data_IF_027821960992
#
_entry.id   IF_027821960992
#
_cell.length_a   1.000
_cell.length_b   1.000
_cell.length_c   1.000
_cell.angle_alpha   90.00
_cell.angle_beta   90.00
_cell.angle_gamma   90.00
#
_symmetry.space_group_name_H-M   'P 1'
#
loop_
_entity.id
_entity.type
_entity.pdbx_description
1 polymer ?
#
# COMPACT_ATOMS: atom_id res chain seq x y z
N UNK A 1 -7.01 57.06 23.12
CA UNK A 1 -7.35 55.97 23.77
C UNK A 1 -6.55 54.35 24.08
N UNK A 2 -5.66 55.04 24.61
CA UNK A 2 -4.58 54.38 25.96
C UNK A 2 -4.93 53.06 26.30
N UNK A 3 -4.24 52.28 26.04
CA UNK A 3 -3.46 50.82 26.21
C UNK A 3 -3.41 49.84 26.60
N UNK A 4 -3.51 48.51 26.37
CA UNK A 4 -3.01 47.07 26.85
C UNK A 4 -2.68 47.00 28.21
N UNK A 5 -3.74 45.95 28.57
CA UNK A 5 -2.41 45.10 29.48
C UNK A 5 -3.22 44.63 30.67
N UNK A 6 -3.76 43.20 31.09
CA UNK A 6 -3.71 42.78 32.46
C UNK A 6 -4.24 40.84 31.98
N UNK A 7 -3.37 40.22 32.16
CA UNK A 7 -2.10 38.88 32.98
C UNK A 7 -2.84 38.89 34.29
N UNK A 8 -3.27 37.44 33.79
CA UNK A 8 -3.45 36.29 34.66
C UNK A 8 -3.54 36.44 36.14
N UNK A 9 -3.95 35.70 37.30
CA UNK A 9 -3.98 35.02 38.63
C UNK A 9 -4.53 33.55 38.74
N UNK A 10 -3.47 32.81 39.12
CA UNK A 10 -3.43 31.46 39.55
C UNK A 10 -4.28 31.30 40.79
N UNK A 11 -4.48 30.26 40.69
CA UNK A 11 -5.31 29.76 42.63
C UNK A 11 -5.07 28.65 42.32
N UNK A 12 -3.69 28.17 42.81
CA UNK A 12 -4.16 26.41 43.67
C UNK A 12 -4.86 26.33 45.11
N UNK A 13 -5.57 25.43 44.93
CA UNK A 13 -6.27 24.93 46.50
C UNK A 13 -6.25 23.53 46.44
N UNK A 14 -5.53 23.29 47.52
CA UNK A 14 -4.58 21.90 47.59
C UNK A 14 -5.65 21.60 48.84
N UNK A 15 -5.81 19.67 48.61
CA UNK A 15 -6.48 19.09 49.79
C UNK A 15 -7.31 19.33 51.28
N UNK A 16 -8.28 18.13 50.62
CA UNK A 16 -8.54 17.59 52.66
C UNK A 16 -9.08 15.89 51.85
N UNK A 17 -8.25 14.86 52.50
CA UNK A 17 -8.71 13.53 52.80
C UNK A 17 -9.76 13.26 53.08
N UNK A 18 -10.74 12.83 52.49
CA UNK A 18 -11.30 11.71 53.41
C UNK A 18 -11.55 10.40 53.10
N UNK A 19 -10.96 9.50 54.32
CA UNK A 19 -10.91 7.94 54.00
C UNK A 19 -12.73 7.54 53.76
N UNK A 20 -13.04 6.89 52.73
CA UNK A 20 -14.49 6.29 52.75
C UNK A 20 -14.41 4.94 51.41
N UNK A 21 -14.53 4.07 52.55
CA UNK A 21 -15.13 2.38 51.61
C UNK A 21 -14.62 2.30 50.21
N UNK A 22 -13.56 1.82 50.15
CA UNK A 22 -13.87 0.30 48.67
C UNK A 22 -14.54 -0.30 48.56
N UNK A 23 -15.79 -0.15 48.00
CA UNK A 23 -16.96 -1.20 47.47
C UNK A 23 -16.58 -1.00 45.90
N UNK A 24 -15.23 -1.70 45.53
CA UNK A 24 -15.16 -1.86 44.23
C UNK A 24 -16.46 -2.62 43.52
N UNK A 25 -17.30 -2.11 42.48
CA UNK A 25 -17.94 -2.65 41.50
C UNK A 25 -17.18 -2.53 40.73
N UNK A 26 -16.83 -3.52 39.64
CA UNK A 26 -16.21 -3.77 39.04
C UNK A 26 -16.73 -3.48 37.41
N UNK A 27 -16.57 -2.33 37.49
CA UNK A 27 -17.40 -1.75 36.08
C UNK A 27 -16.75 -2.96 34.72
N UNK A 28 -17.45 -3.40 34.37
CA UNK A 28 -17.09 -4.12 33.25
C UNK A 28 -16.78 -3.13 31.73
N UNK A 29 -15.48 -3.32 31.55
CA UNK A 29 -14.99 -2.41 30.05
C UNK A 29 -15.82 -3.14 28.95
N UNK A 30 -16.49 -2.08 28.43
CA UNK A 30 -16.94 -2.43 26.88
C UNK A 30 -15.78 -3.04 26.29
N UNK A 31 -16.55 -4.15 25.60
CA UNK A 31 -15.70 -5.53 24.89
C UNK A 31 -14.85 -4.49 23.63
N UNK A 32 -13.47 -4.76 23.55
CA UNK A 32 -12.81 -4.17 22.40
C UNK A 32 -13.59 -4.83 21.15
N UNK A 33 -13.71 -4.13 20.26
CA UNK A 33 -14.39 -4.96 19.24
C UNK A 33 -12.86 -6.03 18.87
N UNK A 34 -13.47 -6.95 18.56
CA UNK A 34 -12.52 -8.06 17.98
C UNK A 34 -11.71 -7.45 16.67
N UNK A 35 -10.45 -7.54 17.02
CA UNK A 35 -9.59 -7.21 16.04
C UNK A 35 -10.13 -8.38 14.67
N UNK A 36 -10.64 -8.02 14.09
CA UNK A 36 -10.86 -8.87 12.97
C UNK A 36 -9.10 -9.18 12.22
N UNK A 37 -9.29 -10.56 12.67
CA UNK A 37 -7.54 -11.03 12.25
C UNK A 37 -7.57 -11.04 10.92
N UNK A 38 -6.62 -10.36 10.59
CA UNK A 38 -6.07 -10.56 8.79
C UNK A 38 -6.23 -11.76 8.75
N UNK A 39 -6.51 -11.98 7.15
CA UNK A 39 -6.13 -13.49 6.98
C UNK A 39 -4.99 -14.00 6.96
N UNK A 40 -4.65 -14.91 7.76
CA UNK A 40 -2.54 -15.14 7.03
C UNK A 40 -2.60 -14.66 5.61
N UNK A 41 -1.03 -14.01 5.70
CA UNK A 41 -1.16 -14.24 4.41
C UNK A 41 -0.81 -15.41 3.73
N UNK A 42 -1.74 -16.17 3.11
CA UNK A 42 -1.29 -17.53 2.31
C UNK A 42 -0.04 -17.57 1.73
N UNK A 43 0.89 -18.66 2.00
CA UNK A 43 2.28 -18.77 2.06
C UNK A 43 1.81 -18.99 0.15
N UNK A 44 1.86 -18.06 -0.74
CA UNK A 44 1.84 -18.34 -2.32
C UNK A 44 3.09 -20.26 -2.20
N UNK A 45 2.61 -20.66 -2.52
CA UNK A 45 3.27 -22.17 -2.63
C UNK A 45 4.37 -21.49 -3.72
N UNK A 46 6.05 -21.78 -3.62
CA UNK A 46 6.87 -21.60 -4.29
C UNK A 46 6.96 -22.85 -6.02
N UNK A 47 6.03 -23.46 -6.02
CA UNK A 47 5.24 -23.86 -7.28
C UNK A 47 4.76 -22.30 -8.66
N UNK A 48 5.17 -22.53 -9.46
CA UNK A 48 5.02 -21.35 -10.58
C UNK A 48 3.66 -21.47 -11.08
N UNK A 49 2.74 -20.68 -10.02
CA UNK A 49 1.51 -20.25 -10.55
C UNK A 49 1.84 -19.62 -11.65
N UNK A 50 1.81 -20.41 -13.05
CA UNK A 50 2.33 -19.70 -14.54
C UNK A 50 0.51 -19.80 -15.06
N UNK A 51 0.01 -18.83 -15.06
CA UNK A 51 -1.32 -18.64 -15.60
C UNK A 51 -0.91 -18.91 -17.08
N UNK A 52 -2.02 -19.50 -17.28
CA UNK A 52 -1.94 -20.32 -18.95
C UNK A 52 -1.56 -19.20 -20.10
N UNK A 53 -0.81 -19.37 -20.77
CA UNK A 53 -0.27 -18.43 -22.10
C UNK A 53 0.65 -17.04 -22.00
N UNK A 54 1.50 -17.34 -20.61
CA UNK A 54 2.22 -16.61 -20.72
C UNK A 54 3.86 -16.87 -21.72
N UNK A 55 4.89 -16.44 -21.52
CA UNK A 55 5.77 -16.87 -22.28
C UNK A 55 7.04 -17.35 -20.94
N UNK A 56 7.10 -19.02 -21.57
CA UNK A 56 8.11 -19.48 -20.27
C UNK A 56 9.43 -18.91 -19.97
N UNK A 57 9.76 -17.68 -20.60
CA UNK A 57 11.53 -17.54 -20.78
C UNK A 57 11.07 -16.04 -19.92
N UNK A 58 9.76 -15.51 -19.70
CA UNK A 58 9.80 -14.04 -18.89
C UNK A 58 9.15 -14.37 -16.91
N UNK A 59 9.15 -13.50 -16.68
CA UNK A 59 8.43 -13.45 -15.10
C UNK A 59 7.06 -13.32 -15.24
N UNK A 60 6.24 -14.02 -14.84
CA UNK A 60 4.69 -13.23 -14.98
C UNK A 60 4.85 -13.16 -13.37
N UNK A 61 4.18 -11.55 -13.76
CA UNK A 61 3.83 -10.67 -12.77
C UNK A 61 2.32 -10.08 -12.26
N UNK A 62 1.93 -10.36 -11.28
CA UNK A 62 0.48 -10.34 -11.08
C UNK A 62 0.41 -8.88 -10.28
N UNK A 63 -0.67 -8.31 -10.98
CA UNK A 63 -1.49 -6.76 -10.52
C UNK A 63 -2.41 -7.15 -9.71
N UNK A 64 -2.23 -6.50 -8.32
CA UNK A 64 -2.94 -7.17 -7.58
C UNK A 64 -3.82 -5.68 -7.22
N UNK A 65 -3.83 -4.84 -7.60
CA UNK A 65 -4.77 -3.67 -7.45
C UNK A 65 -5.90 -3.48 -8.72
N UNK A 66 -6.50 -2.81 -8.57
CA UNK A 66 -7.55 -2.52 -9.65
C UNK A 66 -7.56 -1.15 -10.32
N UNK A 67 -7.87 -1.02 -11.39
CA UNK A 67 -8.64 0.39 -12.34
C UNK A 67 -7.35 0.63 -12.25
N UNK A 68 -6.01 -0.06 -12.58
CA UNK A 68 -4.41 0.49 -12.75
C UNK A 68 -4.21 0.89 -14.25
N UNK A 69 -3.64 1.87 -14.47
CA UNK A 69 -3.25 2.34 -15.65
C UNK A 69 -2.06 1.99 -16.56
N UNK A 70 -1.33 1.35 -17.69
CA UNK A 70 -0.42 0.50 -18.22
C UNK A 70 -0.48 1.82 -18.96
N UNK A 71 1.17 2.04 -19.14
CA UNK A 71 1.56 3.84 -19.80
C UNK A 71 2.24 3.12 -20.41
N UNK A 72 2.71 4.36 -21.47
CA UNK A 72 3.37 4.22 -22.39
C UNK A 72 4.88 4.31 -21.95
N UNK A 73 5.25 4.96 -21.00
CA UNK A 73 6.56 5.55 -20.44
C UNK A 73 6.50 4.95 -18.82
N UNK A 74 7.74 4.78 -17.74
CA UNK A 74 7.89 4.66 -16.88
C UNK A 74 7.27 6.02 -15.92
N UNK A 75 6.11 6.81 -16.09
CA UNK A 75 5.50 7.90 -15.72
C UNK A 75 4.16 8.28 -15.58
N UNK A 76 3.58 8.87 -15.02
CA UNK A 76 2.11 8.66 -14.88
C UNK A 76 1.58 9.71 -15.79
N UNK A 77 2.57 11.08 -16.31
CA UNK A 77 2.54 11.79 -17.51
C UNK A 77 2.25 11.23 -18.66
N UNK A 78 2.40 10.33 -19.07
CA UNK A 78 2.30 9.15 -20.11
C UNK A 78 1.17 8.79 -20.38
N UNK A 79 0.66 8.35 -21.69
CA UNK A 79 -0.55 7.84 -22.21
C UNK A 79 -0.95 6.67 -21.59
N UNK A 80 -2.30 6.88 -21.70
CA UNK A 80 -2.37 5.18 -21.12
C UNK A 80 -2.80 4.42 -22.00
N UNK A 81 -2.29 3.07 -22.36
CA UNK A 81 -2.40 2.29 -23.30
C UNK A 81 -3.66 1.30 -22.76
N UNK A 82 -3.59 0.97 -21.69
CA UNK A 82 -4.31 -0.11 -20.97
C UNK A 82 -4.93 0.65 -19.36
N UNK A 83 -6.39 -0.41 -19.37
CA UNK A 83 -6.50 -0.42 -17.50
C UNK A 83 -6.98 -1.60 -17.63
N UNK A 84 -6.20 -2.21 -16.51
CA UNK A 84 -6.33 -3.93 -15.81
C UNK A 84 -6.53 -3.62 -14.28
N UNK A 85 -7.12 -4.48 -14.14
CA UNK A 85 -7.83 -4.88 -12.35
C UNK A 85 -7.53 -6.39 -12.41
N UNK A 86 -6.79 -6.54 -10.83
CA UNK A 86 -6.14 -8.15 -10.67
C UNK A 86 -5.95 -9.17 -11.92
N UNK A 87 -4.87 -8.97 -12.52
CA UNK A 87 -4.20 -9.74 -13.72
C UNK A 87 -2.72 -9.93 -13.81
N UNK A 88 -3.00 -10.96 -14.71
CA UNK A 88 -1.51 -11.63 -15.05
C UNK A 88 -0.64 -11.29 -15.98
N UNK A 89 0.78 -10.75 -15.75
CA UNK A 89 1.38 -10.01 -17.27
C UNK A 89 2.70 -10.74 -17.02
N UNK A 90 3.13 -10.65 -18.31
CA UNK A 90 4.43 -11.02 -18.75
C UNK A 90 5.81 -9.63 -18.68
N UNK A 91 6.35 -10.15 -17.44
CA UNK A 91 7.26 -8.37 -17.02
C UNK A 91 8.70 -9.26 -17.98
N UNK A 92 8.95 -8.34 -18.58
CA UNK A 92 10.69 -7.99 -19.61
C UNK A 92 11.56 -7.41 -18.86
N UNK A 93 11.54 -6.31 -18.70
CA UNK A 93 12.57 -5.85 -17.55
C UNK A 93 11.49 -4.48 -16.77
N UNK A 94 12.76 -3.78 -15.80
CA UNK A 94 12.02 -2.77 -15.12
C UNK A 94 13.23 -1.80 -14.54
N UNK A 95 12.92 -0.29 -14.80
CA UNK A 95 14.00 0.80 -14.71
C UNK A 95 13.49 1.97 -13.74
N UNK A 96 13.87 2.34 -12.84
CA UNK A 96 13.50 3.27 -12.37
C UNK A 96 13.25 4.49 -13.76
N UNK A 97 11.80 4.98 -12.70
CA UNK A 97 10.73 6.23 -13.53
C UNK A 97 10.42 7.47 -12.17
N UNK A 98 8.88 8.17 -12.44
CA UNK A 98 8.81 8.66 -11.65
C UNK A 98 7.97 7.96 -10.37
N UNK A 99 8.20 8.47 -9.06
CA UNK A 99 8.27 8.05 -7.77
C UNK A 99 6.14 8.24 -7.96
N UNK A 100 5.89 7.14 -7.65
CA UNK A 100 4.61 6.94 -7.36
C UNK A 100 3.92 6.96 -5.85
N UNK A 101 3.06 7.28 -5.40
CA UNK A 101 3.06 8.13 -3.98
C UNK A 101 1.29 7.50 -3.70
N UNK A 102 0.84 6.40 -3.12
CA UNK A 102 -0.33 5.78 -3.26
C UNK A 102 -0.79 6.54 -1.39
N UNK A 103 -1.37 6.83 -0.74
CA UNK A 103 -1.89 7.19 0.44
C UNK A 103 -2.14 5.82 1.32
N UNK A 104 -2.72 4.95 0.36
CA UNK A 104 -3.45 3.56 1.22
C UNK A 104 -2.55 2.13 0.81
N UNK A 105 -1.31 2.59 0.39
CA UNK A 105 -0.73 1.54 -0.45
C UNK A 105 1.05 1.50 0.06
N UNK A 106 1.59 2.78 -0.18
CA UNK A 106 3.35 3.50 0.37
C UNK A 106 3.17 3.97 -1.00
N UNK A 107 4.97 3.82 -1.23
CA UNK A 107 5.51 4.72 -1.83
C UNK A 107 6.60 3.66 -3.05
N UNK A 108 6.36 3.77 -4.76
CA UNK A 108 7.42 3.14 -5.30
C UNK A 108 7.93 4.05 -6.39
N UNK A 109 9.52 3.73 -7.05
CA UNK A 109 9.57 4.48 -8.08
C UNK A 109 10.36 3.71 -9.14
N UNK A 110 10.00 1.46 -8.46
CA UNK A 110 10.60 1.36 -9.91
C UNK A 110 9.41 0.79 -10.67
N UNK A 111 9.38 0.71 -11.86
CA UNK A 111 8.63 0.50 -13.23
C UNK A 111 8.92 -0.71 -14.01
N UNK A 112 7.65 -1.69 -14.03
CA UNK A 112 8.20 -3.01 -15.06
C UNK A 112 7.28 -2.82 -16.20
N UNK A 113 8.02 -2.64 -16.96
CA UNK A 113 7.49 -3.35 -18.65
C UNK A 113 6.82 -4.80 -18.73
N UNK A 114 5.85 -4.33 -19.37
CA UNK A 114 4.66 -5.61 -19.07
C UNK A 114 4.39 -5.89 -20.62
N UNK A 115 3.70 -6.99 -20.94
CA UNK A 115 2.77 -7.28 -21.91
C UNK A 115 1.59 -7.97 -21.46
N UNK A 116 0.52 -8.18 -22.37
CA UNK A 116 -0.84 -9.39 -21.98
C UNK A 116 0.02 -10.66 -21.95
N UNK A 117 -0.36 -11.88 -21.53
CA UNK A 117 0.02 -12.86 -21.74
C UNK A 117 0.05 -13.86 -23.36
N UNK A 118 -1.08 -13.33 -23.83
CA UNK A 118 -1.42 -13.88 -25.06
C UNK A 118 -0.25 -13.15 -26.15
N UNK A 119 0.47 -11.68 -25.41
CA UNK A 119 0.91 -10.65 -26.31
C UNK A 119 0.08 -9.80 -26.62
N UNK A 120 0.64 -8.83 -26.37
CA UNK A 120 0.51 -7.20 -26.63
C UNK A 120 1.52 -6.55 -26.75
N UNK A 121 1.49 -4.57 -27.22
CA UNK A 121 1.80 -3.85 -27.20
C UNK A 121 2.71 -3.37 -25.79
N UNK A 122 4.10 -3.07 -25.66
CA UNK A 122 4.72 -3.09 -24.47
C UNK A 122 4.26 -1.80 -23.74
N UNK A 123 3.68 -2.05 -22.40
CA UNK A 123 3.59 -1.00 -21.88
C UNK A 123 4.13 -1.06 -20.54
N UNK A 124 3.64 0.07 -19.12
CA UNK A 124 4.38 0.01 -18.23
C UNK A 124 3.53 0.35 -17.05
N UNK A 125 3.53 0.10 -15.71
CA UNK A 125 3.27 -0.15 -14.61
C UNK A 125 4.17 -0.32 -13.45
N UNK A 126 3.68 0.81 -12.51
CA UNK A 126 4.33 0.81 -11.40
C UNK A 126 4.15 0.15 -10.45
N UNK A 127 5.65 -0.74 -9.98
CA UNK A 127 5.39 -2.01 -8.96
C UNK A 127 4.93 -1.93 -7.86
N UNK A 128 4.59 -0.53 -7.41
CA UNK A 128 3.56 -0.10 -6.29
C UNK A 128 2.47 -1.19 -6.59
N UNK A 129 1.66 -1.01 -7.58
CA UNK A 129 0.71 -2.37 -8.21
C UNK A 129 0.99 -3.59 -8.53
N UNK A 130 2.24 -4.08 -8.17
CA UNK A 130 2.43 -5.41 -8.65
C UNK A 130 2.97 -5.79 -7.50
N UNK A 131 2.72 -7.52 -7.42
CA UNK A 131 2.90 -8.29 -6.21
C UNK A 131 4.89 -8.39 -6.73
N UNK A 132 5.59 -8.69 -4.97
CA UNK A 132 7.03 -9.12 -5.44
C UNK A 132 7.61 -8.36 -4.68
N UNK A 133 7.13 -7.02 -4.48
CA UNK A 133 8.08 -5.91 -3.62
C UNK A 133 8.24 -4.45 -3.96
N UNK A 134 9.25 -3.83 -3.98
CA UNK A 134 9.42 -2.87 -4.27
C UNK A 134 10.34 -2.50 -6.46
N UNK A 135 11.25 -3.69 -6.25
CA UNK A 135 11.68 -4.05 -7.48
C UNK A 135 11.45 -5.88 -7.40
N UNK A 136 10.90 -5.96 -8.22
CA UNK A 136 10.94 -7.36 -8.34
C UNK A 136 11.74 -8.13 -8.79
N UNK A 137 11.47 -9.82 -8.06
CA UNK A 137 12.69 -10.56 -8.43
C UNK A 137 12.48 -11.24 -9.74
N UNK A 138 13.71 -11.44 -10.63
CA UNK A 138 13.48 -12.59 -11.35
C UNK A 138 13.06 -11.48 -12.95
N UNK A 139 12.83 -9.96 -12.41
CA UNK A 139 12.90 -9.34 -13.78
C UNK A 139 14.00 -8.66 -14.11
N UNK A 140 14.11 -8.81 -15.33
CA UNK A 140 15.89 -8.12 -15.83
C UNK A 140 15.71 -6.25 -15.27
N UNK A 141 16.79 -5.74 -15.51
CA UNK A 141 16.91 -4.24 -15.44
C UNK A 141 17.04 -3.92 -16.89
N UNK A 142 16.20 -3.01 -17.32
CA UNK A 142 16.49 -1.75 -18.80
C UNK A 142 17.57 -0.98 -18.17
#
# INVERSE_FOLDING_TARGET
MKQLTRRTTTALVAAALTLGGLTATAQAAPAAPAARTAPAAEQVPSGRFTPAGGDPTLTDVYLWATNVNLRARPTRQSNVLAVRSQYWLDALCQTRGETVTDPAVGTNNWWTAVMELSGSDIAWVNNLYLRGGEKIAGVPDC
#
